data_IF_767618793555
#
_entry.id   IF_767618793555
#
_cell.length_a   1.000
_cell.length_b   1.000
_cell.length_c   1.000
_cell.angle_alpha   90.00
_cell.angle_beta   90.00
_cell.angle_gamma   90.00
#
_symmetry.space_group_name_H-M   'P 1'
#
loop_
_entity.id
_entity.type
_entity.pdbx_description
1 polymer ?
#
# COMPACT_ATOMS: atom_id res chain seq x y z
N UNK A 1 4.84 13.21 14.47
CA UNK A 1 4.05 12.12 14.40
C UNK A 1 3.90 12.18 16.03
N UNK A 2 2.12 11.88 16.78
CA UNK A 2 2.28 11.58 18.32
C UNK A 2 2.59 9.95 18.14
N UNK A 3 4.14 9.77 18.66
CA UNK A 3 4.13 7.81 19.16
C UNK A 3 3.38 7.83 20.06
N UNK A 4 2.77 6.65 20.42
CA UNK A 4 1.77 6.22 20.90
C UNK A 4 2.57 5.67 22.22
N UNK A 5 2.60 5.11 23.38
CA UNK A 5 3.36 4.76 24.10
C UNK A 5 3.29 3.01 24.31
N UNK A 6 2.24 2.58 22.86
CA UNK A 6 2.72 1.52 22.68
C UNK A 6 3.60 0.90 21.98
N UNK A 7 4.76 0.40 22.13
CA UNK A 7 6.01 -0.04 21.78
C UNK A 7 5.71 -0.53 20.43
N UNK A 8 4.84 -1.38 20.56
CA UNK A 8 4.31 -2.16 19.26
C UNK A 8 3.43 -1.31 18.31
N UNK A 9 2.53 -0.56 18.89
CA UNK A 9 2.12 0.22 17.77
C UNK A 9 3.47 1.53 17.18
N UNK A 10 3.89 1.88 18.58
CA UNK A 10 5.00 2.77 17.78
C UNK A 10 5.46 2.51 16.66
N UNK A 11 6.28 1.19 16.60
CA UNK A 11 7.11 0.36 15.80
C UNK A 11 6.39 0.65 14.55
N UNK A 12 4.97 0.42 14.45
CA UNK A 12 4.05 0.43 13.26
C UNK A 12 3.77 1.98 12.60
N UNK A 13 3.94 3.08 13.19
CA UNK A 13 3.34 4.78 12.79
C UNK A 13 4.99 5.05 12.74
N UNK A 14 6.40 4.43 12.99
CA UNK A 14 7.24 5.00 12.23
C UNK A 14 8.26 4.15 11.25
N UNK A 15 7.95 4.93 9.80
CA UNK A 15 9.22 4.21 9.00
C UNK A 15 10.37 4.15 9.31
N UNK A 16 10.90 2.81 9.68
CA UNK A 16 12.39 3.56 9.97
C UNK A 16 13.68 3.13 8.35
N UNK A 17 12.45 3.20 7.36
CA UNK A 17 13.29 3.73 6.21
C UNK A 17 12.10 4.39 4.93
N UNK A 18 12.73 4.79 4.18
CA UNK A 18 11.76 5.22 2.85
C UNK A 18 10.72 4.01 1.81
N UNK A 19 9.66 4.68 1.95
CA UNK A 19 8.66 3.36 0.98
C UNK A 19 9.09 2.46 0.32
N UNK A 20 9.67 3.07 -0.48
CA UNK A 20 10.48 2.70 -2.28
C UNK A 20 11.64 1.43 -1.93
N UNK A 21 12.68 1.93 -0.38
CA UNK A 21 13.22 1.06 -0.31
C UNK A 21 12.50 -0.31 0.63
N UNK A 22 11.59 -0.32 1.31
CA UNK A 22 10.79 -1.53 1.65
C UNK A 22 9.53 -1.88 0.89
N UNK A 23 9.39 -1.35 -0.24
CA UNK A 23 8.66 -2.08 -0.89
C UNK A 23 9.37 -2.93 -2.20
N UNK A 24 10.76 -2.66 -2.35
CA UNK A 24 11.54 -3.64 -3.24
C UNK A 24 12.37 -4.40 -2.44
N UNK A 25 12.92 -4.28 -0.91
CA UNK A 25 12.71 -5.53 -0.06
C UNK A 25 12.16 -6.86 -0.08
N UNK A 26 10.53 -6.03 0.04
CA UNK A 26 9.18 -6.91 -0.23
C UNK A 26 9.01 -7.58 -1.97
N UNK A 27 9.30 -7.45 -2.86
CA UNK A 27 9.05 -7.51 -4.12
C UNK A 27 9.93 -8.33 -4.28
N UNK A 28 11.41 -8.09 -3.68
CA UNK A 28 12.78 -9.55 -3.87
C UNK A 28 12.17 -10.84 -3.66
N UNK A 29 11.35 -10.77 -2.26
CA UNK A 29 10.78 -11.94 -1.66
C UNK A 29 10.00 -13.20 -2.62
N UNK A 30 9.22 -11.92 -3.11
CA UNK A 30 7.93 -12.99 -3.98
C UNK A 30 8.82 -13.73 -5.01
N UNK A 31 8.34 -14.83 -5.14
CA UNK A 31 8.48 -15.87 -6.51
C UNK A 31 8.15 -14.93 -7.65
N UNK A 32 8.52 -15.44 -8.82
CA UNK A 32 7.88 -15.20 -9.85
C UNK A 32 6.41 -15.59 -10.23
N UNK A 33 5.66 -13.94 -10.31
CA UNK A 33 4.13 -13.97 -10.51
C UNK A 33 3.53 -13.88 -9.47
N UNK A 34 4.46 -13.50 -8.08
CA UNK A 34 3.81 -13.60 -6.68
C UNK A 34 3.13 -12.16 -6.61
N UNK A 35 2.15 -12.44 -5.68
CA UNK A 35 1.06 -10.78 -5.16
C UNK A 35 2.02 -10.24 -3.92
N UNK A 36 2.11 -8.95 -4.26
CA UNK A 36 2.34 -8.15 -3.28
C UNK A 36 1.40 -7.12 -2.75
N UNK A 37 0.67 -7.31 -1.83
CA UNK A 37 -0.21 -6.30 -0.91
C UNK A 37 0.30 -5.84 -0.26
N UNK A 38 -0.29 -4.28 0.40
CA UNK A 38 0.04 -3.41 1.63
C UNK A 38 -1.38 -2.88 2.07
N UNK A 39 -1.58 -2.32 2.92
CA UNK A 39 -2.30 -1.47 3.30
C UNK A 39 -1.17 -0.16 3.59
N UNK A 40 -1.97 0.99 3.01
CA UNK A 40 -1.24 2.42 3.76
C UNK A 40 -2.27 3.32 3.65
N UNK A 41 -1.89 4.24 4.54
CA UNK A 41 -2.41 5.77 4.58
C UNK A 41 -2.92 6.01 2.75
N UNK A 42 -3.76 6.95 2.89
CA UNK A 42 -4.29 7.74 1.36
C UNK A 42 -3.61 8.32 0.68
N UNK A 43 -3.33 9.17 2.03
CA UNK A 43 -2.36 10.40 1.79
C UNK A 43 -0.80 10.21 1.26
N UNK A 44 -0.40 9.19 1.12
CA UNK A 44 0.76 8.65 0.86
C UNK A 44 0.58 7.56 -1.04
N UNK A 45 -0.63 7.87 -1.27
CA UNK A 45 -1.13 6.90 -2.82
C UNK A 45 -0.08 7.61 -4.09
N UNK A 46 0.90 8.75 -3.55
CA UNK A 46 1.48 8.86 -4.75
C UNK A 46 2.91 8.45 -4.57
N UNK A 47 3.31 8.17 -3.10
CA UNK A 47 4.76 7.44 -3.13
C UNK A 47 4.22 6.49 -3.13
N UNK A 48 3.55 5.44 -2.69
CA UNK A 48 2.89 3.37 -2.90
C UNK A 48 2.95 3.60 -4.39
N UNK A 49 2.24 4.41 -5.34
CA UNK A 49 2.56 3.87 -6.41
C UNK A 49 3.93 3.83 -7.18
N UNK A 50 4.57 5.25 -6.86
CA UNK A 50 6.41 5.09 -7.13
C UNK A 50 6.99 4.37 -6.74
N UNK A 51 6.64 3.87 -5.54
CA UNK A 51 6.94 2.68 -5.04
C UNK A 51 6.94 1.68 -5.87
N UNK A 52 5.61 0.90 -6.07
CA UNK A 52 5.59 0.00 -7.12
C UNK A 52 5.82 -0.02 -8.59
N UNK A 53 6.09 1.03 -8.98
CA UNK A 53 5.82 1.21 -10.68
C UNK A 53 6.93 0.50 -11.24
N UNK A 54 6.43 0.01 -12.32
CA UNK A 54 7.57 -0.97 -13.38
C UNK A 54 7.83 -2.16 -12.35
N UNK A 55 7.77 -2.47 -11.22
CA UNK A 55 8.15 -3.62 -10.94
C UNK A 55 6.47 -4.94 -10.50
N UNK A 56 5.33 -4.50 -10.76
CA UNK A 56 4.56 -5.03 -10.15
C UNK A 56 3.15 -4.63 -11.30
N UNK A 57 2.51 -5.15 -12.06
CA UNK A 57 1.36 -4.98 -12.75
C UNK A 57 0.03 -5.29 -12.31
N UNK A 58 -1.05 -4.62 -13.03
CA UNK A 58 -2.37 -5.35 -12.29
C UNK A 58 -2.62 -4.49 -11.45
N UNK A 59 -1.70 -3.31 -10.60
CA UNK A 59 -1.93 -2.34 -9.39
C UNK A 59 -3.18 -2.25 -9.40
N UNK A 60 -3.72 -2.64 -8.02
CA UNK A 60 -5.54 -2.72 -7.72
C UNK A 60 -5.17 -1.95 -6.03
N UNK A 61 -6.41 -0.55 -6.70
CA UNK A 61 -6.49 0.65 -5.47
C UNK A 61 -7.98 -0.14 -4.60
N UNK A 62 -8.10 -0.40 -3.66
CA UNK A 62 -9.07 -0.03 -2.89
C UNK A 62 -9.03 0.99 -1.64
N UNK A 63 -10.02 1.55 -2.06
CA UNK A 63 -10.34 2.71 -0.94
C UNK A 63 -10.74 2.04 0.26
N UNK A 64 -10.45 2.86 1.20
CA UNK A 64 -11.12 2.36 2.69
C UNK A 64 -11.69 3.52 3.47
N UNK A 65 -12.62 3.60 3.93
CA UNK A 65 -13.49 4.67 4.61
C UNK A 65 -14.24 4.76 5.46
N UNK A 66 -13.89 5.42 6.61
CA UNK A 66 -14.79 4.90 7.83
C UNK A 66 -15.96 5.58 8.64
N UNK A 67 -16.34 6.33 6.84
CA UNK A 67 -17.64 6.71 6.45
C UNK A 67 -17.62 6.98 5.23
N UNK A 68 -19.13 6.53 4.85
CA UNK A 68 -19.49 6.21 3.56
C UNK A 68 -19.56 7.40 2.96
N UNK A 69 -19.36 8.73 3.66
CA UNK A 69 -19.18 10.36 2.90
C UNK A 69 -18.08 10.81 3.00
N UNK A 70 -17.30 10.40 3.65
CA UNK A 70 -16.42 10.75 4.33
C UNK A 70 -15.08 10.28 3.48
N UNK A 71 -13.51 11.10 2.97
CA UNK A 71 -12.63 10.49 2.12
C UNK A 71 -12.07 9.23 2.65
N UNK A 72 -11.12 8.43 1.90
CA UNK A 72 -10.68 7.27 2.26
C UNK A 72 -9.59 7.79 3.33
N UNK A 73 -9.56 7.29 4.48
CA UNK A 73 -8.46 7.12 5.51
C UNK A 73 -7.28 6.14 4.72
N UNK A 74 -7.61 5.09 4.56
CA UNK A 74 -6.42 4.30 4.20
C UNK A 74 -6.69 3.41 2.72
N UNK A 75 -6.18 2.80 1.95
CA UNK A 75 -6.24 2.00 0.61
C UNK A 75 -5.29 0.53 1.09
N UNK A 76 -5.39 -0.10 0.08
CA UNK A 76 -5.39 -1.42 -0.02
C UNK A 76 -4.43 -0.95 -1.51
N UNK A 77 -2.79 -1.60 -1.73
CA UNK A 77 -2.84 -1.72 -3.29
C UNK A 77 -2.61 -2.52 -3.09
N UNK A 78 -2.56 -3.41 -3.91
CA UNK A 78 -2.09 -4.85 -4.82
C UNK A 78 -1.98 -5.20 -5.79
N UNK A 79 -0.66 -6.37 -6.34
CA UNK A 79 -0.43 -6.16 -7.92
C UNK A 79 0.18 -7.16 -7.62
N UNK A 80 0.60 -7.47 -8.98
CA UNK A 80 1.41 -8.98 -9.50
C UNK A 80 2.46 -8.51 -10.04
N UNK A 81 3.90 -9.19 -9.44
CA UNK A 81 5.08 -9.25 -10.07
C UNK A 81 5.29 -9.64 -11.33
N UNK A 82 6.03 -8.62 -11.85
CA UNK A 82 6.18 -8.89 -13.43
C UNK A 82 4.88 -8.72 -14.58
N UNK A 83 4.02 -8.29 -13.72
CA UNK A 83 2.39 -7.83 -14.61
C UNK A 83 2.76 -6.97 -15.15
N UNK A 84 2.10 -6.81 -16.58
CA UNK A 84 1.73 -5.52 -17.45
C UNK A 84 0.33 -5.14 -17.57
N UNK A 85 -0.57 -5.70 -16.63
CA UNK A 85 -1.60 -5.24 -16.82
C UNK A 85 -1.94 -4.03 -16.55
N UNK A 86 -3.36 -3.00 -16.64
CA UNK A 86 -3.65 -1.77 -16.04
C UNK A 86 -3.69 -2.05 -14.80
N UNK A 87 -3.74 -0.55 -14.18
CA UNK A 87 -4.43 -0.52 -13.12
C UNK A 87 -6.15 -0.02 -12.98
N UNK A 88 -6.25 -0.44 -11.79
CA UNK A 88 -7.53 -0.36 -11.74
C UNK A 88 -7.96 0.35 -10.05
N UNK A 89 -8.79 0.93 -10.08
CA UNK A 89 -9.68 1.47 -8.87
C UNK A 89 -10.73 0.29 -8.81
N UNK A 90 -11.19 -0.15 -7.17
CA UNK A 90 -12.08 -1.19 -7.13
C UNK A 90 -13.11 -0.16 -6.06
N UNK A 91 -14.14 -1.00 -5.81
CA UNK A 91 -15.12 -0.17 -4.82
C UNK A 91 -14.71 -0.17 -3.71
N UNK A 92 -15.59 0.35 -2.93
CA UNK A 92 -14.83 1.15 -1.33
C UNK A 92 -15.15 0.41 -0.54
N UNK A 93 -14.48 -0.22 0.66
CA UNK A 93 -14.63 -0.79 2.14
C UNK A 93 -15.18 0.62 2.69
N UNK A 94 -16.27 0.01 3.72
CA UNK A 94 -16.63 1.21 4.54
C UNK A 94 -16.99 0.49 6.04
N UNK A 95 -15.84 0.64 6.46
CA UNK A 95 -15.78 0.33 8.05
C UNK A 95 -16.14 1.32 9.29
#
# INVERSE_FOLDING_TARGET
VRVTPDAAKARAHVASAPLIDWVRACLALLAPSGTFVMIHRADALAECLAAVEGRIGGVSIQPIHTRADAPATRILLAGVKGSKAPLSILKAIVV
#
